data_IF_895327151559
#
_entry.id   IF_895327151559
#
_cell.length_a   1.000
_cell.length_b   1.000
_cell.length_c   1.000
_cell.angle_alpha   90.00
_cell.angle_beta   90.00
_cell.angle_gamma   90.00
#
_symmetry.space_group_name_H-M   'P 1'
#
loop_
_entity.id
_entity.type
_entity.pdbx_description
1 polymer ?
#
# COMPACT_ATOMS: atom_id res chain seq x y z
N UNK A 1 6.02 -11.89 14.39
CA UNK A 1 5.25 -10.55 13.54
C UNK A 1 3.77 -10.81 14.13
N UNK A 2 2.95 -12.02 14.91
CA UNK A 2 1.71 -11.81 15.67
C UNK A 2 2.43 -10.96 16.98
N UNK A 3 3.19 -10.60 17.48
CA UNK A 3 3.23 -9.46 18.90
C UNK A 3 3.14 -8.00 18.18
N UNK A 4 3.86 -7.85 17.52
CA UNK A 4 3.65 -6.70 16.56
C UNK A 4 2.20 -6.59 16.09
N UNK A 5 1.32 -6.77 15.64
CA UNK A 5 0.19 -7.37 14.34
C UNK A 5 -0.98 -6.66 16.15
N UNK A 6 -0.75 -7.67 17.17
CA UNK A 6 -1.41 -6.99 18.14
C UNK A 6 -1.28 -5.93 19.09
N UNK A 7 0.21 -5.67 19.68
CA UNK A 7 0.73 -4.20 19.60
C UNK A 7 0.38 -3.52 18.38
N UNK A 8 -0.23 -3.20 17.53
CA UNK A 8 -0.70 -2.12 16.60
C UNK A 8 -2.14 -2.25 16.40
N UNK A 9 -3.10 -3.28 16.66
CA UNK A 9 -4.37 -3.33 17.34
C UNK A 9 -5.01 -4.11 16.18
N UNK A 10 -4.00 -4.97 15.32
CA UNK A 10 -4.92 -5.96 13.97
C UNK A 10 -4.81 -7.05 14.83
N UNK A 11 -5.84 -7.53 15.55
CA UNK A 11 -6.68 -8.02 16.25
C UNK A 11 -6.80 -9.31 15.31
N UNK A 12 -7.52 -9.61 14.20
CA UNK A 12 -7.85 -10.15 13.69
C UNK A 12 -7.10 -10.89 12.40
N UNK A 13 -5.85 -10.52 12.49
CA UNK A 13 -4.35 -11.10 11.89
C UNK A 13 -3.56 -11.75 12.73
N UNK A 14 -2.99 -13.18 11.55
CA UNK A 14 -2.08 -14.21 12.01
C UNK A 14 -1.54 -14.29 10.96
N UNK A 15 0.35 -14.38 11.61
CA UNK A 15 0.94 -14.56 10.40
C UNK A 15 2.15 -15.98 11.13
N UNK A 16 1.58 -17.07 9.80
CA UNK A 16 2.19 -17.88 10.35
C UNK A 16 3.81 -18.30 9.78
N UNK A 17 3.57 -17.44 8.80
CA UNK A 17 5.22 -17.50 8.13
C UNK A 17 5.31 -16.01 7.52
N UNK A 18 6.92 -15.38 7.17
CA UNK A 18 6.99 -13.86 6.83
C UNK A 18 7.07 -13.96 5.09
N UNK A 19 6.72 -14.92 4.71
CA UNK A 19 6.98 -14.84 2.72
C UNK A 19 5.78 -14.70 2.16
N UNK A 20 4.20 -14.89 3.03
CA UNK A 20 3.03 -14.79 2.96
C UNK A 20 2.37 -16.09 2.26
N UNK A 21 3.26 -16.81 1.83
CA UNK A 21 2.72 -17.97 1.08
C UNK A 21 1.81 -19.19 2.22
N UNK A 22 1.79 -19.31 3.10
CA UNK A 22 1.02 -20.02 4.03
C UNK A 22 -0.53 -19.26 4.01
N UNK A 23 -1.58 -20.46 3.54
CA UNK A 23 -2.73 -20.36 3.68
C UNK A 23 -3.69 -19.58 4.99
N UNK A 24 -3.16 -19.70 6.22
CA UNK A 24 -3.33 -19.70 7.37
C UNK A 24 -2.47 -18.17 7.68
N UNK A 25 -1.61 -17.53 6.67
CA UNK A 25 -1.54 -15.62 6.84
C UNK A 25 -2.70 -15.10 6.81
N UNK A 26 -3.46 -14.47 7.41
CA UNK A 26 -5.12 -14.32 7.66
C UNK A 26 -4.88 -12.92 8.46
N UNK A 27 -5.78 -11.94 7.72
CA UNK A 27 -6.01 -10.81 8.19
C UNK A 27 -7.31 -10.05 7.31
N UNK A 28 -7.40 -8.93 7.61
CA UNK A 28 -8.81 -7.61 7.29
C UNK A 28 -8.47 -6.39 6.89
N UNK A 29 -8.96 -6.22 6.05
CA UNK A 29 -8.88 -4.75 5.72
C UNK A 29 -8.96 -4.06 6.46
N UNK A 30 -9.63 -3.80 7.50
CA UNK A 30 -9.46 -3.23 8.91
C UNK A 30 -7.97 -3.36 9.69
N UNK A 31 -7.66 -4.54 9.59
CA UNK A 31 -6.13 -4.90 10.36
C UNK A 31 -4.72 -4.29 9.35
N UNK A 32 -5.12 -4.48 7.92
CA UNK A 32 -4.44 -3.71 7.09
C UNK A 32 -4.32 -1.90 7.08
N UNK A 33 -5.50 -1.66 7.61
CA UNK A 33 -5.52 -0.20 7.79
C UNK A 33 -4.87 0.56 8.68
N UNK A 34 -4.81 -0.70 9.96
CA UNK A 34 -3.98 -0.29 10.94
C UNK A 34 -2.32 -0.63 10.58
N UNK A 35 -1.58 -1.62 10.25
CA UNK A 35 -0.49 -1.44 9.74
C UNK A 35 -0.71 -0.44 9.28
N UNK A 36 -1.35 -0.19 8.02
CA UNK A 36 -0.93 1.05 6.79
C UNK A 36 -0.63 2.35 7.92
N UNK A 37 -1.16 2.87 8.34
CA UNK A 37 -1.74 3.58 9.50
C UNK A 37 -0.07 3.89 10.18
N UNK A 38 0.20 2.66 11.20
CA UNK A 38 1.47 2.05 11.72
C UNK A 38 2.62 2.42 10.71
N UNK A 39 3.31 2.22 9.56
CA UNK A 39 3.96 2.34 8.66
C UNK A 39 4.28 4.14 8.47
N UNK A 40 2.87 4.48 8.18
CA UNK A 40 2.92 5.85 7.87
C UNK A 40 3.57 6.72 9.01
N UNK A 41 3.08 6.47 9.92
CA UNK A 41 3.41 7.50 11.36
C UNK A 41 4.95 6.97 11.47
N UNK A 42 5.32 6.11 11.93
CA UNK A 42 6.35 5.13 12.48
C UNK A 42 7.52 5.11 11.11
N UNK A 43 7.55 4.42 10.14
CA UNK A 43 8.31 3.91 9.07
C UNK A 43 8.12 4.32 8.08
N UNK A 44 7.95 5.58 7.17
CA UNK A 44 7.47 5.99 6.18
C UNK A 44 8.48 5.86 5.14
N UNK A 45 9.61 5.59 5.27
CA UNK A 45 10.94 5.19 4.34
C UNK A 45 10.12 3.67 3.53
N UNK A 46 10.13 2.99 4.25
CA UNK A 46 9.53 1.70 3.65
C UNK A 46 8.34 2.38 2.67
N UNK A 47 7.66 3.46 2.75
CA UNK A 47 6.57 3.38 1.43
C UNK A 47 7.52 4.07 0.31
N UNK A 48 8.26 4.67 0.59
CA UNK A 48 9.30 5.35 -0.18
C UNK A 48 9.77 4.28 -1.33
N UNK A 49 10.34 3.30 -0.61
CA UNK A 49 11.01 1.66 -1.04
C UNK A 49 9.76 1.14 -1.86
N UNK A 50 8.60 0.87 -1.37
CA UNK A 50 7.47 0.40 -1.95
C UNK A 50 6.79 1.18 -3.07
N UNK A 51 7.17 2.34 -3.40
CA UNK A 51 6.63 3.02 -4.39
C UNK A 51 7.69 2.54 -5.45
N UNK A 52 9.02 2.51 -5.08
CA UNK A 52 10.43 1.81 -6.22
C UNK A 52 11.10 3.41 -6.12
N UNK A 53 10.94 4.08 -5.51
CA UNK A 53 12.47 5.28 -4.97
C UNK A 53 13.38 4.57 -4.88
N UNK A 54 14.64 4.57 -6.16
CA UNK A 54 15.89 4.08 -6.28
C UNK A 54 16.90 4.53 -5.30
N UNK A 55 17.03 3.10 -4.24
CA UNK A 55 18.42 4.04 -3.25
C UNK A 55 19.94 3.26 -3.94
N UNK A 56 20.19 4.37 -3.83
CA UNK A 56 22.31 4.12 -3.87
C UNK A 56 22.57 3.13 -3.82
N UNK A 57 23.00 2.31 -4.09
CA UNK A 57 23.54 0.98 -3.67
C UNK A 57 25.12 1.40 -3.71
N UNK A 58 25.59 0.95 -2.51
CA UNK A 58 27.17 0.74 -2.33
C UNK A 58 27.44 -0.26 -2.57
N UNK A 59 28.47 -0.84 -3.47
CA UNK A 59 28.93 -2.08 -4.33
C UNK A 59 28.29 -2.49 -5.14
N UNK A 60 28.67 -3.73 -5.25
CA UNK A 60 28.97 -4.69 -6.71
C UNK A 60 27.36 -5.36 -5.98
N UNK A 61 26.07 -5.10 -7.11
CA UNK A 61 24.79 -5.49 -7.52
C UNK A 61 25.14 -6.64 -7.98
N UNK A 62 24.84 -8.10 -7.18
CA UNK A 62 24.72 -9.12 -8.11
C UNK A 62 23.06 -9.51 -8.84
N UNK A 63 22.81 -8.99 -8.77
CA UNK A 63 21.33 -9.60 -9.37
C UNK A 63 21.27 -8.28 -10.77
N UNK A 64 20.32 -8.37 -11.73
CA UNK A 64 19.84 -7.24 -12.89
C UNK A 64 19.29 -6.79 -12.23
N UNK A 65 19.32 -5.32 -11.94
CA UNK A 65 18.24 -4.46 -11.16
C UNK A 65 17.21 -3.70 -12.14
N UNK A 66 18.16 -3.54 -13.57
CA UNK A 66 16.92 -3.38 -14.52
C UNK A 66 15.73 -4.10 -15.05
N UNK A 67 16.18 -5.68 -14.96
CA UNK A 67 14.39 -6.43 -14.76
C UNK A 67 14.03 -6.92 -13.59
N UNK A 68 14.34 -5.98 -12.72
CA UNK A 68 13.69 -6.13 -11.22
C UNK A 68 12.22 -4.51 -11.22
N UNK A 69 11.24 -4.55 -11.65
CA UNK A 69 10.02 -4.27 -12.06
C UNK A 69 9.06 -4.25 -10.59
N UNK A 70 8.90 -2.90 -10.47
CA UNK A 70 7.94 -2.50 -9.28
C UNK A 70 6.57 -3.27 -9.47
N UNK A 71 5.92 -4.01 -8.71
CA UNK A 71 4.45 -4.94 -9.22
C UNK A 71 3.56 -4.26 -8.50
N UNK A 72 3.53 -2.50 -7.97
CA UNK A 72 2.42 -1.95 -7.95
C UNK A 72 2.06 -0.99 -8.89
N UNK A 73 0.55 -1.36 -9.17
CA UNK A 73 -0.45 -0.60 -10.03
C UNK A 73 0.07 1.26 -9.80
N UNK A 74 0.11 1.53 -9.31
CA UNK A 74 0.23 2.93 -8.75
C UNK A 74 1.57 3.71 -8.69
N UNK A 75 2.59 2.79 -8.77
CA UNK A 75 4.38 3.17 -8.70
C UNK A 75 4.43 4.62 -9.47
N UNK A 76 4.26 4.85 -10.34
CA UNK A 76 4.31 5.95 -11.28
C UNK A 76 3.32 7.14 -11.11
N UNK A 77 2.05 6.73 -10.01
CA UNK A 77 1.18 7.73 -9.86
C UNK A 77 1.68 9.04 -8.90
N UNK A 78 1.29 10.00 -9.22
CA UNK A 78 1.78 11.20 -8.68
C UNK A 78 1.64 11.27 -7.08
N UNK A 79 0.36 11.32 -6.28
CA UNK A 79 0.26 11.23 -5.62
C UNK A 79 0.28 9.97 -4.68
N UNK A 80 0.80 8.73 -5.06
CA UNK A 80 0.74 7.58 -4.68
C UNK A 80 2.24 7.52 -3.40
N UNK A 81 1.86 7.56 -2.21
CA UNK A 81 2.91 7.18 -1.03
C UNK A 81 3.88 6.24 -1.10
N UNK A 82 2.48 5.01 -1.36
CA UNK A 82 3.25 3.81 -1.32
C UNK A 82 2.22 2.87 -1.06
N UNK A 83 2.74 1.45 -0.69
CA UNK A 83 1.39 0.27 -0.88
C UNK A 83 2.36 -1.15 -1.24
N UNK A 84 1.28 -2.09 -1.93
CA UNK A 84 1.62 -3.12 -1.79
C UNK A 84 0.88 -4.01 -2.73
N UNK A 85 1.06 -4.57 -3.74
CA UNK A 85 -0.02 -5.72 -4.71
C UNK A 85 0.47 -7.24 -3.78
N UNK A 86 -0.60 -8.22 -4.13
CA UNK A 86 -0.25 -9.65 -3.62
C UNK A 86 -1.23 -10.48 -4.38
N UNK A 87 -1.01 -11.64 -4.65
CA UNK A 87 -1.34 -12.46 -5.15
C UNK A 87 -0.73 -13.83 -4.51
N UNK A 88 -1.88 -14.68 -3.69
CA UNK A 88 -2.00 -15.92 -4.11
C UNK A 88 -3.17 -16.59 -4.18
N UNK A 89 -2.92 -18.13 -4.63
CA UNK A 89 -4.40 -18.89 -5.34
C UNK A 89 -5.36 -18.78 -4.71
N UNK A 90 -5.10 -18.83 -3.08
CA UNK A 90 -6.56 -18.67 -2.09
C UNK A 90 -7.01 -17.72 -1.74
N UNK A 91 -6.03 -16.24 -2.43
CA UNK A 91 -6.95 -14.86 -1.63
C UNK A 91 -7.11 -13.92 -2.96
N UNK A 92 -6.69 -14.45 -4.64
CA UNK A 92 -6.90 -13.83 -5.34
C UNK A 92 -5.77 -12.76 -5.13
N UNK A 93 -6.65 -11.57 -6.14
CA UNK A 93 -5.57 -10.13 -6.02
C UNK A 93 -5.64 -9.30 -4.96
N UNK A 94 -5.05 -8.97 -3.90
CA UNK A 94 -5.17 -8.30 -3.02
C UNK A 94 -4.30 -6.60 -3.62
N UNK A 95 -4.27 -5.46 -2.58
CA UNK A 95 -4.21 -4.18 -2.83
C UNK A 95 -4.29 -3.83 -1.90
N UNK A 96 -3.49 -2.77 -1.33
CA UNK A 96 -2.93 -2.32 -0.21
C UNK A 96 -2.01 -0.50 -0.92
N UNK A 97 -2.94 0.51 -0.96
CA UNK A 97 -2.35 1.41 -1.14
C UNK A 97 -2.69 2.94 -0.67
N UNK A 98 -2.08 3.38 -0.43
CA UNK A 98 -1.88 4.95 0.32
C UNK A 98 -1.36 6.11 -0.29
N UNK A 99 -2.49 6.93 -0.53
CA UNK A 99 -2.28 8.07 -1.32
C UNK A 99 -2.63 9.59 -0.97
N UNK A 100 -1.69 10.40 -1.10
CA UNK A 100 -2.07 11.92 -0.71
C UNK A 100 -3.19 13.00 -1.73
N UNK A 101 -3.61 13.27 -0.69
CA UNK A 101 -5.09 14.12 -1.63
C UNK A 101 -4.51 15.72 -0.79
N UNK A 102 -4.05 16.58 -1.87
CA UNK A 102 -4.26 18.27 -1.52
C UNK A 102 -5.72 18.26 -1.44
N UNK A 103 -5.30 19.41 0.16
CA UNK A 103 -6.38 20.25 0.70
C UNK A 103 -6.48 21.91 0.58
N UNK A 104 -7.30 22.57 0.65
CA UNK A 104 -7.25 24.13 0.80
C UNK A 104 -6.38 24.66 1.52
N UNK A 105 -5.26 25.03 0.67
CA UNK A 105 -3.68 25.84 1.75
C UNK A 105 -4.83 26.74 2.97
N UNK A 106 -4.45 26.48 4.12
CA UNK A 106 -4.62 27.33 5.20
C UNK A 106 -3.81 28.33 5.53
N UNK A 107 -3.82 29.71 5.61
CA UNK A 107 -2.77 30.44 6.13
C UNK A 107 -1.31 30.02 5.37
N UNK A 108 -1.21 29.67 4.32
CA UNK A 108 0.30 29.38 3.55
C UNK A 108 0.59 27.70 3.91
N UNK A 109 0.01 27.19 4.46
CA UNK A 109 0.22 25.57 4.90
C UNK A 109 -0.65 24.90 3.58
N UNK A 110 -0.02 24.25 3.24
CA UNK A 110 -0.88 22.94 2.22
C UNK A 110 -1.32 21.96 2.79
N UNK A 111 -2.18 21.88 3.54
CA UNK A 111 -2.95 20.57 4.12
C UNK A 111 -2.96 19.49 2.86
N UNK A 112 -2.30 18.52 3.64
CA UNK A 112 -2.80 17.04 2.68
C UNK A 112 -3.72 16.06 3.72
N UNK A 113 -4.52 15.55 3.01
CA UNK A 113 -5.20 13.96 3.81
C UNK A 113 -4.40 12.69 3.04
N UNK A 114 -4.18 12.00 3.59
CA UNK A 114 -3.39 10.89 3.37
C UNK A 114 -4.89 9.50 3.35
N UNK A 115 -5.37 9.14 2.51
CA UNK A 115 -5.97 7.75 2.40
C UNK A 115 -5.41 6.94 2.04
N UNK A 116 -5.72 5.42 2.71
CA UNK A 116 -6.00 3.91 2.65
C UNK A 116 -6.69 3.30 1.92
N UNK A 117 -6.46 2.98 0.23
CA UNK A 117 -7.60 2.01 -0.08
C UNK A 117 -6.75 0.24 0.04
N UNK A 118 -7.70 -0.44 0.18
CA UNK A 118 -7.40 -1.78 0.99
C UNK A 118 -8.82 -2.49 -0.08
N UNK A 119 -8.36 -3.34 -1.00
CA UNK A 119 -8.98 -4.36 -2.02
C UNK A 119 -8.44 -5.90 -1.51
N UNK A 120 -9.72 -6.80 -1.13
CA UNK A 120 -8.92 -8.31 -1.09
C UNK A 120 -9.92 -8.78 -1.81
N UNK A 121 -9.25 -10.30 -2.55
CA UNK A 121 -10.39 -11.13 -3.44
C UNK A 121 -10.93 -10.31 -4.45
N UNK A 122 -9.64 -9.50 -5.46
CA UNK A 122 -10.23 -9.51 -6.62
C UNK A 122 -9.95 -10.68 -7.71
N UNK A 123 -10.67 -10.66 -8.56
CA UNK A 123 -10.59 -12.15 -9.20
C UNK A 123 -9.03 -12.01 -10.43
N UNK A 124 -9.10 -11.02 -10.80
CA UNK A 124 -7.99 -10.22 -11.74
C UNK A 124 -7.06 -8.98 -11.15
N UNK A 125 -6.25 -8.99 -11.99
CA UNK A 125 -4.96 -7.86 -11.51
C UNK A 125 -5.70 -6.81 -12.30
N UNK A 126 -6.51 -6.63 -13.07
CA UNK A 126 -7.38 -5.87 -13.94
C UNK A 126 -8.12 -5.19 -13.22
N UNK A 127 -8.92 -6.19 -12.25
CA UNK A 127 -9.79 -5.82 -11.94
C UNK A 127 -10.01 -4.66 -10.21
N UNK A 128 -8.45 -5.58 -9.82
CA UNK A 128 -8.01 -4.65 -8.73
C UNK A 128 -7.47 -3.59 -8.94
N UNK A 129 -6.82 -2.99 -10.14
CA UNK A 129 -6.44 -1.69 -11.17
C UNK A 129 -7.91 -0.53 -11.10
N UNK A 130 -8.52 -1.44 -11.77
CA UNK A 130 -9.75 -0.77 -12.03
C UNK A 130 -10.74 -0.58 -10.81
N UNK A 131 -11.15 -1.05 -10.00
CA UNK A 131 -11.92 -1.21 -8.89
C UNK A 131 -11.18 0.14 -7.89
N UNK A 132 -9.55 0.29 -7.91
CA UNK A 132 -8.67 1.29 -7.15
C UNK A 132 -8.44 2.59 -8.02
N UNK A 133 -8.74 2.67 -9.23
CA UNK A 133 -8.82 3.43 -9.70
C UNK A 133 -10.48 4.30 -10.00
N UNK A 134 -11.48 3.27 -9.75
CA UNK A 134 -12.89 3.98 -9.69
C UNK A 134 -12.65 4.85 -8.37
N UNK A 135 -12.68 3.84 -7.37
CA UNK A 135 -12.50 4.78 -5.74
C UNK A 135 -11.53 5.93 -5.81
N UNK A 136 -10.74 6.03 -6.51
CA UNK A 136 -9.42 7.19 -6.60
C UNK A 136 -10.38 8.59 -6.96
N UNK A 137 -10.88 7.85 -8.10
CA UNK A 137 -11.58 9.06 -9.03
C UNK A 137 -13.01 9.55 -8.00
N UNK A 138 -14.10 8.34 -7.79
CA UNK A 138 -14.83 9.04 -7.13
C UNK A 138 -14.17 9.89 -5.53
N UNK A 139 -13.49 9.25 -4.68
CA UNK A 139 -12.64 10.46 -3.51
C UNK A 139 -12.13 11.36 -4.81
N UNK A 140 -11.68 12.10 -5.86
CA UNK A 140 -11.55 13.23 -6.56
C UNK A 140 -12.53 13.99 -6.76
N UNK A 141 -13.30 13.48 -7.39
CA UNK A 141 -14.93 14.03 -7.31
C UNK A 141 -15.95 14.43 -6.22
N UNK A 142 -15.70 13.85 -5.24
CA UNK A 142 -16.86 14.01 -3.96
C UNK A 142 -15.79 14.65 -3.15
N UNK A 143 -14.71 14.47 -2.64
CA UNK A 143 -14.12 15.33 -1.61
C UNK A 143 -12.76 16.42 -1.93
N UNK A 144 -12.30 15.96 -3.39
CA UNK A 144 -10.63 16.90 -3.39
C UNK A 144 -11.60 17.22 -4.80
N UNK A 145 -12.39 17.62 -5.12
CA UNK A 145 -12.74 18.57 -6.59
C UNK A 145 -12.75 20.04 -5.75
N UNK A 146 -11.84 21.00 -5.86
CA UNK A 146 -11.21 22.45 -5.90
C UNK A 146 -11.39 22.89 -7.47
#
# INVERSE_FOLDING_TARGET
MNEKAKAILMEKTSFIDPSGLGAENISTAQDLFYLARYILNAHIPFLKISRGEKVTSFGKVRFDLENLKNKNIFAEHSNFIGGKTGLIAVSDYVGLFIFRFPLETDNGIELERKIVIILLGSPTFGDLEKDAQNILNWLKENYFST
#
